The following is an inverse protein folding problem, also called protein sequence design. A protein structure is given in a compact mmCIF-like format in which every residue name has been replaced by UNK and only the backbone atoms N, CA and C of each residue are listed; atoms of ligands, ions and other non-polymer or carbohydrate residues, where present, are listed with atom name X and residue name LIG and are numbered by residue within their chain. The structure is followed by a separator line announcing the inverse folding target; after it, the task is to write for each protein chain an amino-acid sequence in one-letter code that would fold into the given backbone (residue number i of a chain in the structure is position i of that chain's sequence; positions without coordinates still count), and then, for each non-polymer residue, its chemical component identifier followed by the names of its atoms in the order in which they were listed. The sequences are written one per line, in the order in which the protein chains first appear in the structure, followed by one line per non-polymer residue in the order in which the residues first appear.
data_IF_050978302908
#
_entry.id   IF_050978302908
#
_cell.length_a   1.000
_cell.length_b   1.000
_cell.length_c   1.000
_cell.angle_alpha   90.00
_cell.angle_beta   90.00
_cell.angle_gamma   90.00
#
_symmetry.space_group_name_H-M   'P 1'
#
loop_
_entity.id
_entity.type
_entity.pdbx_description
1 polymer ?
#
# COMPACT_ATOMS: atom_id res chain seq x y z
N UNK A 1 -11.04 -33.89 -16.39
CA UNK A 1 -10.90 -32.57 -16.45
C UNK A 1 -9.42 -31.92 -15.12
N UNK A 2 -9.33 -32.62 -14.14
CA UNK A 2 -8.57 -32.82 -13.23
C UNK A 2 -6.93 -33.43 -13.28
N UNK A 3 -6.70 -34.12 -14.26
CA UNK A 3 -5.40 -34.15 -15.17
C UNK A 3 -4.87 -32.51 -15.46
N UNK A 4 -5.48 -31.81 -16.51
CA UNK A 4 -5.17 -30.88 -16.65
C UNK A 4 -4.80 -29.59 -15.93
N UNK A 5 -5.80 -29.07 -14.52
CA UNK A 5 -5.28 -28.45 -13.44
C UNK A 5 -4.49 -28.98 -13.12
N UNK A 6 -3.65 -30.13 -12.57
CA UNK A 6 -2.59 -30.32 -11.72
C UNK A 6 -1.42 -30.11 -12.29
N UNK A 7 -1.31 -30.38 -13.54
CA UNK A 7 -0.21 -29.70 -14.62
C UNK A 7 0.27 -28.51 -14.44
N UNK A 8 -0.89 -27.70 -14.82
CA UNK A 8 -0.40 -26.41 -14.49
C UNK A 8 -0.46 -25.36 -13.70
N UNK A 9 -1.04 -26.39 -12.27
CA UNK A 9 -0.52 -25.80 -11.28
C UNK A 9 0.99 -25.81 -11.09
N UNK A 10 1.37 -27.01 -11.07
CA UNK A 10 3.05 -27.68 -11.08
C UNK A 10 3.76 -26.84 -11.20
N UNK A 11 3.84 -26.68 -12.98
CA UNK A 11 4.57 -25.93 -14.00
C UNK A 11 4.47 -24.41 -13.28
N UNK A 12 3.43 -23.96 -13.04
CA UNK A 12 2.96 -22.64 -12.45
C UNK A 12 4.38 -21.90 -11.21
N UNK A 13 4.07 -23.06 -10.17
CA UNK A 13 4.44 -23.01 -8.84
C UNK A 13 6.29 -23.28 -8.86
N UNK A 14 6.74 -24.50 -10.02
CA UNK A 14 7.95 -24.44 -10.66
C UNK A 14 9.06 -23.12 -10.61
N UNK A 15 8.11 -22.71 -11.66
CA UNK A 15 8.85 -21.22 -12.91
C UNK A 15 8.48 -20.29 -11.43
N UNK A 16 7.86 -19.80 -10.54
CA UNK A 16 7.68 -19.43 -9.62
C UNK A 16 8.72 -19.85 -8.60
N UNK A 17 9.32 -20.84 -8.18
CA UNK A 17 10.28 -21.19 -7.27
C UNK A 17 11.83 -20.95 -8.24
N UNK A 18 11.30 -20.87 -9.64
CA UNK A 18 12.63 -20.73 -10.17
C UNK A 18 13.25 -19.19 -10.21
N UNK A 19 11.87 -18.47 -10.74
CA UNK A 19 12.17 -16.47 -10.22
C UNK A 19 12.68 -16.19 -8.95
N UNK A 20 12.21 -16.67 -7.66
CA UNK A 20 12.82 -16.66 -6.22
C UNK A 20 14.03 -16.96 -6.24
N UNK A 21 14.49 -18.41 -7.22
CA UNK A 21 15.91 -19.09 -6.79
C UNK A 21 16.89 -17.64 -7.79
N UNK A 22 16.28 -16.92 -8.56
CA UNK A 22 17.03 -16.25 -9.26
C UNK A 22 17.01 -14.63 -8.34
N UNK A 23 16.04 -14.21 -8.16
CA UNK A 23 16.14 -12.77 -6.88
C UNK A 23 16.72 -13.44 -5.66
N UNK A 24 17.12 -14.31 -5.07
CA UNK A 24 17.71 -14.92 -4.16
C UNK A 24 18.94 -14.61 -4.71
N UNK A 25 19.94 -15.37 -5.69
CA UNK A 25 20.77 -15.59 -6.23
C UNK A 25 21.74 -13.94 -6.69
N UNK A 26 20.73 -13.31 -7.10
CA UNK A 26 21.12 -12.00 -7.54
C UNK A 26 20.95 -10.84 -5.72
N UNK A 27 20.53 -11.25 -5.08
CA UNK A 27 20.55 -10.78 -3.54
C UNK A 27 21.72 -11.18 -2.93
N UNK A 28 22.27 -12.89 -3.26
CA UNK A 28 23.49 -12.94 -2.64
C UNK A 28 24.17 -12.54 -3.26
N UNK A 29 24.50 -12.25 -4.57
CA UNK A 29 25.39 -11.26 -5.64
C UNK A 29 25.74 -9.85 -5.16
N UNK A 30 24.84 -8.80 -5.03
CA UNK A 30 24.74 -8.24 -4.40
C UNK A 30 25.23 -7.81 -2.94
N UNK A 31 24.97 -8.93 -2.17
CA UNK A 31 25.73 -8.77 -0.94
C UNK A 31 27.68 -8.79 -1.23
N UNK A 32 28.13 -8.83 -2.25
CA UNK A 32 29.29 -9.60 -2.58
C UNK A 32 29.64 -8.58 -3.52
N UNK A 33 29.39 -7.41 -3.86
CA UNK A 33 29.51 -6.55 -4.77
C UNK A 33 29.67 -5.16 -3.94
N UNK A 34 30.61 -3.93 -4.20
CA UNK A 34 30.82 -2.76 -3.45
C UNK A 34 29.47 -2.09 -4.19
N UNK A 35 28.96 -2.09 -5.62
CA UNK A 35 27.90 -1.55 -6.20
C UNK A 35 27.07 -2.19 -6.43
N UNK A 36 26.25 -1.68 -5.11
CA UNK A 36 24.73 -2.39 -4.77
C UNK A 36 23.69 -2.29 -6.35
N UNK A 37 23.42 -3.41 -6.63
CA UNK A 37 22.51 -3.50 -8.07
C UNK A 37 21.39 -2.71 -7.33
N UNK A 38 20.58 -3.26 -6.34
CA UNK A 38 19.66 -1.88 -5.68
C UNK A 38 19.59 -2.13 -4.37
N UNK A 39 18.81 -1.15 -3.86
CA UNK A 39 18.67 -0.63 -2.20
C UNK A 39 17.69 -1.97 -2.16
N UNK A 40 17.69 -2.12 -0.55
CA UNK A 40 17.15 -3.56 0.15
C UNK A 40 15.77 -3.64 0.16
N UNK A 41 15.24 -2.17 -0.23
CA UNK A 41 13.70 -2.27 -0.90
C UNK A 41 13.37 -2.77 -1.85
N UNK A 42 14.20 -2.51 -3.01
CA UNK A 42 14.48 -2.80 -4.28
C UNK A 42 14.00 -4.46 -4.47
N UNK A 43 14.61 -5.37 -3.76
CA UNK A 43 14.68 -6.73 -3.35
C UNK A 43 12.81 -7.01 -3.19
N UNK A 44 12.57 -6.52 -2.43
CA UNK A 44 11.39 -6.48 -1.60
C UNK A 44 10.24 -6.15 -2.91
N UNK A 45 10.59 -5.31 -3.60
CA UNK A 45 9.52 -4.77 -4.77
C UNK A 45 9.58 -5.86 -5.11
N UNK A 46 10.61 -6.32 -5.99
CA UNK A 46 10.70 -7.11 -7.01
C UNK A 46 10.25 -8.85 -6.86
N UNK A 47 10.07 -9.39 -5.31
CA UNK A 47 9.74 -10.63 -4.84
C UNK A 47 8.01 -10.35 -4.87
N UNK A 48 7.43 -9.02 -4.59
CA UNK A 48 6.25 -8.45 -4.51
C UNK A 48 5.32 -8.63 -5.93
N UNK A 49 6.60 -8.05 -6.78
CA UNK A 49 5.69 -8.05 -7.96
C UNK A 49 5.95 -9.39 -8.88
N UNK A 50 7.10 -10.56 -8.34
CA UNK A 50 7.21 -11.31 -8.87
C UNK A 50 5.77 -12.59 -8.10
N UNK A 51 5.13 -11.82 -7.41
CA UNK A 51 4.18 -12.94 -6.46
C UNK A 51 2.80 -12.10 -7.09
N UNK A 52 2.72 -10.83 -7.30
CA UNK A 52 1.60 -10.39 -7.76
C UNK A 52 1.27 -10.79 -9.44
N UNK A 53 2.05 -11.11 -9.94
CA UNK A 53 2.64 -11.70 -11.10
C UNK A 53 2.19 -13.20 -11.20
N UNK A 54 2.22 -13.95 -10.60
CA UNK A 54 2.08 -15.07 -10.55
C UNK A 54 0.89 -15.83 -10.00
N UNK A 55 0.96 -14.94 -8.84
CA UNK A 55 -0.78 -15.30 -8.24
C UNK A 55 -1.34 -14.16 -8.00
N UNK A 56 -1.35 -13.41 -9.02
CA UNK A 56 -2.78 -12.65 -9.53
C UNK A 56 -2.88 -12.68 -11.02
N UNK A 57 -2.13 -11.47 -11.49
CA UNK A 57 -2.58 -11.27 -12.67
C UNK A 57 -1.90 -13.08 -13.59
N UNK A 58 -1.08 -13.89 -13.61
CA UNK A 58 -1.40 -15.37 -14.20
C UNK A 58 -2.56 -16.19 -14.01
N UNK A 59 -3.08 -16.05 -13.09
CA UNK A 59 -4.86 -16.67 -12.49
C UNK A 59 -5.93 -15.90 -13.71
N UNK A 60 -5.80 -14.62 -13.50
CA UNK A 60 -6.76 -13.94 -13.92
C UNK A 60 -6.62 -14.11 -15.80
N UNK A 61 -5.69 -14.36 -15.73
CA UNK A 61 -5.29 -14.58 -17.64
C UNK A 61 -5.56 -16.30 -18.05
N UNK A 62 -4.94 -17.27 -17.21
CA UNK A 62 -5.53 -18.77 -17.42
C UNK A 62 -6.79 -19.02 -17.21
N UNK A 63 -7.30 -18.41 -16.26
CA UNK A 63 -9.13 -18.35 -16.05
C UNK A 63 -9.82 -17.32 -16.48
N UNK A 64 -9.51 -17.14 -17.89
CA UNK A 64 -10.64 -15.81 -18.79
C UNK A 64 -12.17 -16.07 -18.19
N UNK A 65 -12.49 -17.21 -18.37
CA UNK A 65 -14.12 -17.21 -17.92
C UNK A 65 -14.19 -16.39 -16.65
N UNK A 66 -13.51 -17.10 -15.63
CA UNK A 66 -13.70 -16.28 -13.83
C UNK A 66 -13.26 -14.85 -14.15
N UNK A 67 -12.42 -14.65 -14.85
CA UNK A 67 -11.91 -13.33 -15.19
C UNK A 67 -12.87 -12.30 -16.03
N UNK A 68 -13.52 -12.97 -16.56
CA UNK A 68 -14.70 -11.99 -17.63
C UNK A 68 -15.84 -11.62 -16.45
N UNK A 69 -16.24 -13.03 -15.82
CA UNK A 69 -17.40 -12.97 -15.01
C UNK A 69 -17.09 -11.66 -13.74
N UNK A 70 -15.87 -12.31 -13.04
CA UNK A 70 -15.86 -10.88 -12.03
C UNK A 70 -15.36 -9.68 -12.62
N UNK A 71 -15.13 -9.73 -13.97
CA UNK A 71 -15.04 -8.14 -14.87
C UNK A 71 -16.21 -7.79 -15.37
N UNK A 72 -17.36 -8.49 -15.66
CA UNK A 72 -18.33 -8.15 -16.04
C UNK A 72 -19.24 -7.36 -15.00
N UNK A 73 -18.75 -8.04 -13.49
CA UNK A 73 -20.03 -7.49 -12.40
C UNK A 73 -19.13 -6.12 -11.95
N UNK A 74 -17.43 -5.68 -11.72
CA UNK A 74 -17.10 -4.67 -11.54
C UNK A 74 -17.36 -3.69 -12.29
N UNK A 75 -17.26 -3.70 -13.81
CA UNK A 75 -17.65 -2.59 -14.91
C UNK A 75 -19.00 -1.99 -14.16
N UNK A 76 -19.88 -3.04 -13.65
CA UNK A 76 -21.08 -2.23 -13.94
C UNK A 76 -20.90 -1.33 -12.45
N UNK A 77 -20.58 -1.06 -11.73
CA UNK A 77 -20.13 0.51 -11.15
C UNK A 77 -19.01 1.33 -11.23
N UNK A 78 -19.46 2.16 -12.30
CA UNK A 78 -18.24 3.32 -13.00
C UNK A 78 -17.40 3.58 -11.91
N UNK A 79 -17.49 3.88 -10.74
CA UNK A 79 -16.50 4.15 -9.78
C UNK A 79 -15.54 3.42 -9.34
N UNK A 80 -16.33 1.70 -9.56
CA UNK A 80 -14.95 1.01 -9.16
C UNK A 80 -13.93 1.06 -10.56
N UNK A 81 -14.62 1.20 -11.73
CA UNK A 81 -13.76 1.30 -12.91
C UNK A 81 -12.48 2.23 -12.97
N UNK A 82 -13.61 3.39 -12.40
CA UNK A 82 -12.15 4.77 -12.12
C UNK A 82 -11.54 4.41 -11.51
N UNK A 83 -12.04 3.84 -9.87
CA UNK A 83 -10.96 3.73 -8.84
C UNK A 83 -9.46 2.69 -9.67
N UNK A 84 -9.99 1.68 -10.05
CA UNK A 84 -8.85 0.77 -11.06
C UNK A 84 -8.15 1.30 -11.71
N UNK A 85 -8.60 1.93 -12.46
CA UNK A 85 -8.12 2.77 -13.61
C UNK A 85 -7.02 3.73 -12.96
N UNK A 86 -7.41 4.67 -11.77
CA UNK A 86 -6.81 5.70 -11.17
C UNK A 86 -5.71 4.88 -10.35
N UNK A 87 -5.67 3.50 -9.54
CA UNK A 87 -4.64 3.18 -8.75
C UNK A 87 -3.44 2.41 -10.05
N UNK A 88 -4.25 1.76 -10.98
CA UNK A 88 -2.96 1.71 -12.31
C UNK A 88 -2.39 2.41 -12.62
N UNK A 89 -2.84 4.16 -13.04
CA UNK A 89 -2.26 5.25 -13.13
C UNK A 89 -1.08 5.54 -12.30
N UNK A 90 -1.43 5.58 -10.94
CA UNK A 90 -0.57 5.77 -9.54
C UNK A 90 0.32 4.87 -9.74
N UNK A 91 0.17 3.37 -9.65
CA UNK A 91 1.40 2.09 -9.96
C UNK A 91 2.37 2.69 -10.93
N UNK A 92 1.99 3.14 -12.19
CA UNK A 92 2.61 3.52 -13.22
C UNK A 92 3.51 4.81 -12.89
N UNK A 93 3.27 6.13 -12.63
CA UNK A 93 3.83 7.25 -12.00
C UNK A 93 4.63 6.54 -11.23
N UNK A 94 4.46 5.71 -10.21
CA UNK A 94 5.18 5.64 -8.94
C UNK A 94 6.61 4.57 -9.31
N UNK A 95 6.70 3.55 -10.49
CA UNK A 95 7.52 2.67 -10.94
C UNK A 95 8.02 3.74 -12.58
N UNK A 96 7.68 4.45 -13.13
CA UNK A 96 8.14 4.85 -14.39
C UNK A 96 8.46 6.18 -13.92
N UNK A 97 7.89 7.21 -13.25
CA UNK A 97 7.81 8.44 -13.05
C UNK A 97 9.45 9.21 -12.38
N UNK A 98 10.08 8.52 -11.45
CA UNK A 98 11.25 8.58 -10.55
C UNK A 98 12.19 8.92 -12.44
N UNK A 99 12.41 8.02 -13.35
CA UNK A 99 13.01 8.03 -14.23
C UNK A 99 12.64 9.33 -15.37
N UNK A 100 11.70 9.94 -14.91
CA UNK A 100 10.94 10.63 -15.85
C UNK A 100 11.22 12.15 -15.93
N UNK A 101 11.50 12.47 -13.88
CA UNK A 101 11.13 13.32 -13.31
C UNK A 101 12.67 14.03 -12.48
N UNK A 102 12.70 15.15 -11.96
CA UNK A 102 14.14 15.62 -11.64
C UNK A 102 14.29 15.08 -9.79
N UNK A 103 15.54 14.90 -9.48
CA UNK A 103 15.43 14.50 -7.97
C UNK A 103 14.64 15.60 -7.26
N UNK A 104 13.70 14.43 -6.61
CA UNK A 104 12.80 15.53 -5.66
C UNK A 104 13.47 15.69 -4.73
N UNK A 105 14.64 15.68 -4.26
CA UNK A 105 15.76 16.14 -3.03
C UNK A 105 16.80 17.07 -3.52
N UNK A 106 16.80 17.71 -4.44
CA UNK A 106 17.64 18.62 -5.60
C UNK A 106 17.18 19.94 -4.90
N UNK A 107 18.16 20.77 -4.18
CA UNK A 107 17.40 21.96 -3.58
C UNK A 107 17.92 23.00 -4.37
N UNK A 108 17.15 24.37 -4.75
CA UNK A 108 17.43 25.19 -5.50
C UNK A 108 17.17 26.74 -4.65
N UNK A 109 17.45 27.16 -3.67
CA UNK A 109 16.43 28.35 -2.89
C UNK A 109 16.57 29.66 -4.05
N UNK A 110 17.54 29.48 -5.27
CA UNK A 110 16.70 30.66 -6.26
C UNK A 110 15.29 30.58 -7.27
N UNK A 111 15.17 29.32 -7.03
CA UNK A 111 13.39 28.97 -7.13
C UNK A 111 12.76 28.66 -6.18
N UNK A 112 13.22 29.43 -4.59
CA UNK A 112 11.95 29.04 -4.11
C UNK A 112 10.91 29.60 -4.24
N UNK A 113 9.61 28.82 -3.40
CA UNK A 113 8.29 28.89 -3.53
C UNK A 113 7.49 29.69 -5.06
N UNK A 114 8.25 28.88 -6.17
CA UNK A 114 7.72 29.00 -7.66
C UNK A 114 6.08 28.61 -7.64
N UNK A 115 5.72 29.37 -8.30
CA UNK A 115 3.82 29.16 -8.31
C UNK A 115 3.87 27.84 -9.28
N UNK A 116 3.01 27.21 -9.37
CA UNK A 116 2.53 26.40 -10.86
C UNK A 116 2.35 27.34 -11.96
N UNK A 117 2.77 26.79 -13.28
CA UNK A 117 2.44 27.72 -14.57
C UNK A 117 1.40 28.76 -14.60
N UNK A 118 0.08 27.89 -13.86
CA UNK A 118 -1.00 28.76 -14.31
C UNK A 118 -1.40 30.03 -13.21
N UNK A 119 -0.42 30.30 -11.99
CA UNK A 119 -0.44 30.95 -11.51
C UNK A 119 0.44 32.18 -11.03
N UNK A 120 0.54 33.10 -10.44
CA UNK A 120 1.74 34.02 -10.33
C UNK A 120 1.42 34.24 -8.71
N UNK A 121 2.73 34.17 -7.98
CA UNK A 121 2.60 34.77 -6.83
C UNK A 121 3.50 36.09 -6.81
N UNK A 122 3.20 36.71 -5.54
CA UNK A 122 4.12 38.15 -5.03
C UNK A 122 5.28 37.42 -4.04
N UNK A 123 6.55 37.82 -4.81
CA UNK A 123 7.57 37.38 -3.99
C UNK A 123 8.45 38.88 -3.45
N UNK A 124 9.29 38.42 -2.34
CA UNK A 124 10.35 39.85 -2.14
C UNK A 124 11.45 39.75 -2.70
N UNK A 125 11.64 39.92 -3.78
CA UNK A 125 13.33 39.92 -3.96
C UNK A 125 13.60 40.94 -3.67
N UNK A 126 14.99 41.22 -3.17
CA UNK A 126 16.16 41.59 -2.82
C UNK A 126 16.74 42.71 -4.36
N UNK A 127 16.36 43.66 -4.23
CA UNK A 127 16.89 44.61 -5.81
C UNK A 127 18.16 45.13 -5.82
N UNK A 128 19.21 44.55 -6.56
CA UNK A 128 20.77 45.39 -6.16
C UNK A 128 21.01 46.85 -6.27
N UNK A 129 19.76 46.97 -7.46
CA UNK A 129 19.67 48.49 -8.03
C UNK A 129 19.47 49.63 -7.14
N UNK A 130 18.33 49.41 -6.11
CA UNK A 130 17.51 49.88 -5.44
C UNK A 130 18.05 49.79 -3.86
N UNK A 131 18.96 48.92 -3.31
CA UNK A 131 19.25 48.53 -2.21
C UNK A 131 18.07 48.17 -1.57
N UNK A 132 17.23 47.47 -1.88
CA UNK A 132 15.66 47.22 -0.71
C UNK A 132 15.30 46.20 -1.63
N UNK A 133 14.14 45.56 -0.47
CA UNK A 133 13.63 44.56 -1.14
C UNK A 133 12.23 45.16 -1.78
N UNK A 134 12.21 44.34 -3.08
CA UNK A 134 11.09 44.70 -3.69
C UNK A 134 9.86 43.66 -4.23
N UNK A 135 8.70 43.99 -4.03
CA UNK A 135 7.78 42.90 -4.22
C UNK A 135 7.70 43.00 -5.77
N UNK A 136 7.88 41.87 -6.41
CA UNK A 136 7.87 41.39 -7.66
C UNK A 136 6.57 39.99 -8.21
N UNK A 137 5.95 40.46 -9.35
CA UNK A 137 4.94 39.32 -9.76
C UNK A 137 5.93 38.17 -10.04
N UNK A 138 5.90 36.80 -9.78
CA UNK A 138 6.88 36.07 -10.09
C UNK A 138 5.50 34.90 -10.99
N UNK A 139 5.78 34.76 -12.01
CA UNK A 139 4.71 33.36 -12.72
C UNK A 139 5.36 32.12 -12.66
N UNK A 140 4.55 31.18 -12.92
CA UNK A 140 5.13 29.91 -12.90
C UNK A 140 5.52 29.36 -13.84
N UNK A 141 6.77 28.98 -14.08
CA UNK A 141 7.52 28.28 -15.05
C UNK A 141 7.40 27.02 -15.42
N UNK A 142 7.29 26.62 -17.05
CA UNK A 142 6.68 25.15 -17.50
C UNK A 142 8.09 24.09 -16.71
N UNK A 143 9.23 24.51 -16.24
CA UNK A 143 10.58 23.82 -16.06
C UNK A 143 9.67 23.39 -14.13
N UNK A 144 8.92 23.67 -13.80
CA UNK A 144 8.67 23.00 -12.56
C UNK A 144 6.56 23.56 -12.66
N UNK A 145 5.97 22.78 -13.22
CA UNK A 145 4.76 22.76 -13.95
C UNK A 145 3.80 22.78 -12.79
N UNK A 146 4.01 22.43 -11.66
CA UNK A 146 2.89 22.39 -10.15
C UNK A 146 4.10 22.72 -9.37
N UNK A 147 4.88 23.89 -9.74
CA UNK A 147 5.64 24.65 -9.01
C UNK A 147 6.71 24.22 -7.51
N UNK A 148 7.12 25.04 -7.05
CA UNK A 148 8.23 24.52 -6.15
C UNK A 148 8.08 24.83 -4.62
N UNK A 149 8.79 24.20 -3.66
CA UNK A 149 8.42 24.51 -2.18
C UNK A 149 9.65 25.52 -1.66
N UNK A 150 9.48 25.27 -0.13
CA UNK A 150 10.57 26.83 0.16
C UNK A 150 11.63 26.09 0.08
N UNK A 151 12.23 25.53 -0.31
CA UNK A 151 13.72 25.01 -0.48
C UNK A 151 13.81 24.97 -2.38
N UNK A 152 13.17 25.70 -2.52
CA UNK A 152 13.08 24.91 -4.31
C UNK A 152 13.00 24.03 -4.92
N UNK A 153 12.32 22.47 -4.36
CA UNK A 153 12.30 21.55 -4.84
C UNK A 153 11.55 21.37 -5.64
N UNK A 154 11.40 20.35 -6.80
CA UNK A 154 10.37 20.30 -7.61
C UNK A 154 8.81 19.61 -7.23
N UNK A 155 7.77 20.30 -7.85
CA UNK A 155 6.48 19.58 -6.74
C UNK A 155 6.24 18.15 -7.17
N UNK A 156 6.06 18.18 -8.75
CA UNK A 156 6.02 17.24 -9.46
C UNK A 156 7.01 16.28 -9.15
N UNK A 157 8.19 16.06 -8.99
CA UNK A 157 9.19 15.19 -8.68
C UNK A 157 8.68 14.75 -7.02
N UNK A 158 8.79 15.74 -6.39
CA UNK A 158 8.00 15.43 -5.11
C UNK A 158 6.63 14.26 -4.57
N UNK A 159 5.46 14.30 -5.52
CA UNK A 159 4.46 14.04 -5.88
C UNK A 159 4.86 12.85 -6.54
N UNK A 160 5.69 12.02 -7.64
CA UNK A 160 5.84 11.36 -8.08
C UNK A 160 6.64 10.29 -7.04
N UNK A 161 7.53 11.33 -6.27
CA UNK A 161 8.58 10.10 -5.58
C UNK A 161 7.36 9.36 -4.17
N UNK A 162 6.75 10.55 -3.60
CA UNK A 162 5.63 10.54 -2.82
C UNK A 162 4.87 9.50 -3.12
N UNK A 163 4.46 9.11 -4.22
CA UNK A 163 3.75 7.84 -5.36
C UNK A 163 4.15 7.06 -4.83
N UNK A 164 5.00 7.00 -4.87
CA UNK A 164 5.88 5.37 -5.00
C UNK A 164 6.39 5.28 -3.19
N UNK A 165 6.45 6.05 -2.26
CA UNK A 165 6.67 5.69 -1.06
C UNK A 165 5.55 5.56 0.22
N UNK A 166 4.75 6.07 -0.44
CA UNK A 166 3.15 6.11 0.34
C UNK A 166 2.11 4.63 -0.45
N UNK A 167 2.57 4.23 -1.62
CA UNK A 167 1.60 3.23 -2.18
C UNK A 167 2.49 2.25 -1.49
N UNK A 168 3.76 2.06 -1.12
CA UNK A 168 5.17 1.04 -1.01
C UNK A 168 4.52 0.93 0.95
N UNK A 169 3.92 1.99 1.13
CA UNK A 169 3.86 1.72 3.25
C UNK A 169 2.47 1.19 2.89
N UNK A 170 1.38 1.46 2.17
CA UNK A 170 0.18 1.38 2.24
C UNK A 170 0.12 -0.68 1.68
N UNK A 171 0.92 -0.92 0.60
CA UNK A 171 1.00 -1.90 0.41
C UNK A 171 1.25 -3.26 1.28
N UNK A 172 2.78 -2.84 1.60
CA UNK A 172 3.59 -3.61 3.13
C UNK A 172 3.01 -3.60 4.51
N UNK A 173 2.38 -2.78 4.97
CA UNK A 173 1.93 -3.11 5.96
C UNK A 173 0.21 -3.31 5.65
N UNK A 174 -0.30 -3.52 4.99
CA UNK A 174 -1.51 -4.30 4.74
C UNK A 174 -0.97 -5.41 4.73
N UNK A 175 -0.10 -6.36 4.01
CA UNK A 175 0.48 -7.84 3.66
C UNK A 175 0.92 -8.02 5.25
N UNK A 176 1.68 -7.62 5.65
CA UNK A 176 1.58 -7.87 7.07
C UNK A 176 0.48 -8.01 8.20
N UNK A 177 -0.03 -7.14 8.02
CA UNK A 177 -1.34 -7.34 9.48
C UNK A 177 -2.23 -8.10 8.77
N UNK A 178 -2.51 -8.10 7.36
CA UNK A 178 -3.51 -9.25 6.66
C UNK A 178 -2.82 -10.83 6.96
N UNK A 179 -1.48 -10.71 6.69
CA UNK A 179 -1.06 -12.41 7.20
C UNK A 179 -1.14 -12.30 8.53
N UNK A 180 -0.86 -11.56 9.59
CA UNK A 180 -0.57 -11.86 10.97
C UNK A 180 -2.28 -12.05 11.39
N UNK A 181 -3.10 -10.98 10.50
CA UNK A 181 -4.51 -11.24 11.33
C UNK A 181 -5.48 -12.45 10.71
N UNK A 182 -4.77 -13.04 9.58
CA UNK A 182 -5.54 -14.32 9.03
C UNK A 182 -4.92 -15.58 9.32
N UNK A 183 -3.54 -15.23 10.08
CA UNK A 183 -2.87 -16.10 10.73
C UNK A 183 -3.89 -16.62 11.98
N UNK A 184 -3.72 -15.42 12.69
CA UNK A 184 -4.31 -15.48 14.33
C UNK A 184 -5.77 -16.26 13.97
N UNK A 185 -6.82 -15.39 13.01
CA UNK A 185 -7.82 -15.50 12.90
C UNK A 185 -8.33 -17.25 12.73
N UNK A 186 -7.51 -17.58 12.02
CA UNK A 186 -7.88 -19.50 11.26
C UNK A 186 -7.42 -20.24 12.37
N UNK A 187 -6.23 -19.98 13.69
CA UNK A 187 -5.74 -20.88 14.32
C UNK A 187 -6.45 -20.81 15.84
N UNK A 188 -7.17 -19.72 15.88
CA UNK A 188 -8.19 -19.06 16.80
C UNK A 188 -9.10 -19.87 16.48
N UNK A 189 -10.14 -19.55 15.56
CA UNK A 189 -11.51 -20.54 15.18
C UNK A 189 -11.11 -22.28 14.96
N UNK A 190 -10.18 -22.59 14.42
CA UNK A 190 -9.98 -23.98 14.30
C UNK A 190 -9.52 -24.79 15.42
N UNK A 191 -8.88 -23.91 16.45
CA UNK A 191 -8.05 -24.98 17.24
C UNK A 191 -9.55 -24.86 18.42
N UNK A 192 -10.19 -23.60 18.79
CA UNK A 192 -11.08 -23.10 19.63
C UNK A 192 -10.38 -23.32 21.42
N UNK A 193 -11.52 -23.49 22.52
CA UNK A 193 -10.91 -23.83 23.43
C UNK A 193 -9.91 -22.27 23.88
N UNK A 194 -8.85 -23.26 24.66
CA UNK A 194 -7.54 -22.45 25.42
C UNK A 194 -7.15 -21.40 24.21
N UNK A 195 -7.00 -21.77 23.06
CA UNK A 195 -6.44 -21.32 22.42
C UNK A 195 -6.96 -20.17 21.87
N UNK A 196 -8.28 -20.64 21.09
CA UNK A 196 -9.33 -18.94 20.75
C UNK A 196 -8.81 -18.11 22.03
N UNK A 197 -9.59 -18.45 22.97
CA UNK A 197 -9.64 -17.69 24.86
C UNK A 197 -8.24 -17.09 24.57
N UNK A 198 -7.04 -17.53 24.51
CA UNK A 198 -5.81 -16.36 24.66
C UNK A 198 -5.31 -16.06 23.54
N UNK A 199 -5.42 -15.95 21.78
CA UNK A 199 -5.46 -14.98 20.79
C UNK A 199 -6.66 -14.43 20.86
N UNK A 200 -7.28 -14.28 21.49
CA UNK A 200 -9.03 -13.44 21.03
C UNK A 200 -8.56 -12.44 22.61
N UNK A 201 -8.25 -13.09 23.85
CA UNK A 201 -7.58 -11.86 24.64
C UNK A 201 -6.20 -11.07 24.25
N UNK A 202 -5.35 -11.19 23.91
CA UNK A 202 -4.39 -10.84 23.06
C UNK A 202 -4.51 -9.92 22.09
N UNK A 203 -5.42 -10.07 21.13
CA UNK A 203 -5.97 -9.39 20.65
C UNK A 203 -6.76 -8.66 21.11
N UNK A 204 -7.52 -8.12 22.27
CA UNK A 204 -8.52 -7.48 22.54
C UNK A 204 -7.46 -6.91 23.17
N UNK A 205 -6.22 -6.88 24.15
CA UNK A 205 -5.52 -6.37 24.70
C UNK A 205 -4.55 -5.18 23.67
N UNK A 206 -4.59 -5.37 22.17
CA UNK A 206 -4.05 -4.86 21.61
C UNK A 206 -5.16 -3.64 20.85
N UNK A 207 -6.10 -3.87 20.90
CA UNK A 207 -7.53 -3.09 20.01
C UNK A 207 -7.84 -1.68 21.46
N UNK A 208 -7.48 -2.37 23.03
CA UNK A 208 -7.67 -1.23 23.96
C UNK A 208 -6.39 0.01 23.86
N UNK A 209 -5.11 -0.07 23.34
CA UNK A 209 -4.86 1.01 22.87
C UNK A 209 -4.91 1.40 21.59
N UNK A 210 -4.96 3.12 21.75
CA UNK A 210 -5.77 3.88 20.53
C UNK A 210 -4.63 4.03 19.07
N UNK A 211 -4.81 3.16 18.34
CA UNK A 211 -3.94 2.87 17.17
C UNK A 211 -3.35 3.97 16.55
N UNK A 212 -3.31 5.27 16.53
CA UNK A 212 -2.53 6.14 16.11
C UNK A 212 -1.42 6.67 17.43
N UNK A 213 -2.12 6.34 18.63
CA UNK A 213 -1.01 6.52 19.54
C UNK A 213 -0.11 5.51 19.89
N UNK A 214 -0.31 4.13 19.48
CA UNK A 214 0.23 3.03 19.45
C UNK A 214 1.46 3.73 18.72
N UNK A 215 0.87 3.84 17.72
CA UNK A 215 2.37 4.30 16.41
C UNK A 215 3.14 5.18 17.03
N UNK A 216 2.91 6.21 17.20
CA UNK A 216 3.55 7.66 17.13
C UNK A 216 4.68 7.10 18.47
N UNK A 217 4.38 6.32 19.64
CA UNK A 217 4.81 5.43 20.95
C UNK A 217 5.86 4.83 20.13
N UNK A 218 5.57 3.95 19.04
CA UNK A 218 6.57 3.05 18.24
C UNK A 218 7.91 3.87 17.68
N UNK A 219 7.17 5.14 16.90
CA UNK A 219 8.23 5.27 16.04
C UNK A 219 8.95 6.52 16.92
N UNK A 220 8.79 6.83 17.67
CA UNK A 220 9.11 7.72 19.17
C UNK A 220 10.86 7.39 19.76
N UNK A 221 10.25 5.85 19.79
CA UNK A 221 11.04 4.56 20.51
C UNK A 221 12.49 4.11 19.45
N UNK A 222 11.55 3.93 18.51
CA UNK A 222 12.54 3.24 17.22
C UNK A 222 13.19 3.92 16.07
N UNK A 223 12.74 5.73 16.29
CA UNK A 223 13.25 6.27 15.34
C UNK A 223 12.41 6.71 14.29
N UNK A 224 12.78 7.51 13.63
CA UNK A 224 11.65 7.80 12.00
C UNK A 224 12.43 7.25 10.91
N UNK A 225 11.99 6.20 10.59
CA UNK A 225 12.67 5.35 9.40
C UNK A 225 11.19 4.37 8.69
N UNK A 226 11.24 4.55 7.56
CA UNK A 226 9.89 4.37 6.56
C UNK A 226 9.90 2.54 7.17
N UNK A 227 11.04 1.38 7.14
CA UNK A 227 10.97 0.12 7.26
C UNK A 227 10.15 -0.02 8.90
N UNK A 228 10.38 0.92 10.19
CA UNK A 228 10.05 1.19 11.14
C UNK A 228 8.23 1.22 11.22
N UNK A 229 8.52 2.22 10.35
CA UNK A 229 6.75 2.73 9.60
C UNK A 229 6.50 1.68 9.34
N UNK A 230 6.00 1.14 8.54
CA UNK A 230 5.78 -0.11 7.73
C UNK A 230 5.29 -1.11 8.65
N UNK A 231 6.71 -1.80 9.81
CA UNK A 231 6.42 -2.55 10.69
C UNK A 231 5.87 -2.66 11.67
N UNK A 232 5.11 -0.98 12.35
CA UNK A 232 4.69 -0.73 13.14
C UNK A 232 3.41 -0.41 13.01
N UNK A 233 2.72 0.23 11.76
CA UNK A 233 1.90 0.01 11.30
C UNK A 233 0.99 -1.03 11.19
N UNK A 234 1.93 -2.58 10.56
CA UNK A 234 1.46 -3.97 10.43
C UNK A 234 1.65 -4.54 11.28
N UNK A 235 2.45 -4.35 12.58
CA UNK A 235 2.26 -5.50 13.29
C UNK A 235 0.92 -5.18 14.41
N UNK A 236 0.57 -3.90 14.03
CA UNK A 236 -0.39 -2.98 15.19
C UNK A 236 -2.06 -3.34 14.16
N UNK A 237 -1.95 -3.29 13.30
CA UNK A 237 -3.29 -2.83 12.11
C UNK A 237 -3.87 -4.57 11.67
N UNK A 238 -3.44 -5.23 12.57
CA UNK A 238 -4.31 -7.11 12.70
C UNK A 238 -5.08 -7.43 12.72
N UNK A 239 -5.58 -6.71 14.14
CA UNK A 239 -6.62 -7.14 14.52
C UNK A 239 -7.97 -7.54 14.01
N UNK A 240 -8.42 -5.83 13.76
CA UNK A 240 -9.70 -6.00 13.20
C UNK A 240 -9.89 -7.00 12.18
N UNK A 241 -8.73 -7.62 11.13
CA UNK A 241 -8.67 -8.66 10.47
C UNK A 241 -8.73 -10.48 11.03
N UNK A 242 -7.92 -10.31 11.54
CA UNK A 242 -8.34 -11.61 12.68
C UNK A 242 -9.18 -11.99 13.12
N UNK A 243 -10.20 -10.81 14.00
CA UNK A 243 -11.63 -10.62 14.45
C UNK A 243 -12.90 -11.35 13.10
N UNK A 244 -12.77 -10.76 11.78
CA UNK A 244 -12.93 -11.11 11.09
C UNK A 244 -12.94 -12.35 10.38
N UNK A 245 -11.79 -12.77 10.08
CA UNK A 245 -11.22 -14.06 9.93
C UNK A 245 -11.93 -15.43 10.47
N UNK A 246 -11.65 -15.32 11.87
CA UNK A 246 -12.22 -15.64 12.64
C UNK A 246 -13.13 -16.16 12.90
N UNK A 247 -14.14 -15.14 12.62
CA UNK A 247 -15.96 -15.22 12.23
C UNK A 247 -16.27 -16.04 11.26
N UNK A 248 -15.35 -15.86 10.19
CA UNK A 248 -16.07 -16.49 9.09
C UNK A 248 -15.37 -17.99 9.20
N UNK A 249 -14.24 -18.17 9.44
CA UNK A 249 -13.37 -19.63 9.99
C UNK A 249 -14.04 -20.25 10.61
N UNK A 250 -14.91 -20.27 12.32
CA UNK A 250 -16.16 -20.90 12.74
C UNK A 250 -17.13 -21.07 12.29
N UNK A 251 -17.71 -20.44 10.72
CA UNK A 251 -18.72 -20.37 9.80
C UNK A 251 -18.36 -21.81 9.03
N UNK A 252 -17.44 -22.19 8.80
CA UNK A 252 -16.64 -22.96 7.67
C UNK A 252 -16.00 -24.17 8.82
N UNK A 253 -15.74 -23.86 9.83
CA UNK A 253 -15.19 -25.30 10.86
C UNK A 253 -16.43 -25.89 10.82
N UNK A 254 -17.76 -25.63 10.74
CA UNK A 254 -18.95 -26.35 10.99
C UNK A 254 -19.75 -27.00 9.58
N UNK A 255 -19.18 -26.63 8.40
CA UNK A 255 -19.66 -27.00 7.15
C UNK A 255 -19.22 -28.67 6.82
N UNK A 256 -19.99 -28.93 6.34
CA UNK A 256 -20.02 -30.58 6.37
C UNK A 256 -18.87 -31.34 5.41
N UNK A 257 -18.49 -30.59 4.58
CA UNK A 257 -17.21 -30.69 4.04
C UNK A 257 -16.05 -30.85 4.89
N UNK A 258 -15.99 -30.00 5.84
CA UNK A 258 -14.67 -29.87 6.51
C UNK A 258 -15.00 -31.21 7.36
N UNK A 259 -16.33 -31.25 7.74
CA UNK A 259 -16.37 -32.62 8.93
C UNK A 259 -16.07 -33.84 8.41
N UNK A 260 -16.22 -34.12 7.05
CA UNK A 260 -16.16 -35.16 6.12
C UNK A 260 -14.64 -35.61 5.72
N UNK A 261 -13.87 -34.29 5.78
CA UNK A 261 -12.94 -34.22 5.65
C UNK A 261 -11.96 -34.98 6.70
N UNK A 262 -12.36 -34.19 8.56
CA UNK A 262 -12.01 -34.64 9.50
C UNK A 262 -12.03 -35.64 9.51
N UNK A 263 -13.56 -36.60 9.01
CA UNK A 263 -13.45 -38.32 9.25
C UNK A 263 -12.88 -39.26 8.32
N UNK A 264 -12.38 -38.58 7.61
CA UNK A 264 -11.35 -39.42 6.45
C UNK A 264 -9.77 -38.99 6.73
N UNK A 265 -9.76 -38.85 8.16
CA UNK A 265 -8.59 -38.57 8.59
C UNK A 265 -7.60 -37.59 8.06
N UNK A 266 -8.11 -36.51 7.54
CA UNK A 266 -7.13 -35.27 6.92
C UNK A 266 -6.78 -34.29 8.34
N UNK A 267 -4.95 -34.71 7.88
CA UNK A 267 -4.95 -33.62 9.16
C UNK A 267 -4.93 -32.20 9.12
N UNK A 268 -4.89 -31.51 10.59
CA UNK A 268 -5.14 -30.01 10.74
C UNK A 268 -4.64 -29.50 9.87
N UNK A 269 -3.17 -29.34 9.81
CA UNK A 269 -2.71 -28.33 8.50
C UNK A 269 -3.32 -28.27 6.97
N UNK A 270 -3.65 -29.82 6.50
CA UNK A 270 -4.54 -30.04 5.28
C UNK A 270 -5.69 -29.29 5.22
N UNK A 271 -6.37 -29.28 6.34
CA UNK A 271 -7.80 -28.63 6.86
C UNK A 271 -7.71 -27.10 6.81
N UNK A 272 -6.59 -26.64 7.18
CA UNK A 272 -6.06 -25.42 7.35
C UNK A 272 -6.22 -25.05 6.03
N UNK A 273 -4.92 -25.28 5.57
CA UNK A 273 -4.27 -24.65 4.00
C UNK A 273 -5.15 -25.14 3.04
N UNK A 274 -6.14 -26.51 2.95
CA UNK A 274 -6.28 -27.01 2.07
C UNK A 274 -8.11 -26.63 1.61
N UNK A 275 -8.56 -25.95 2.71
CA UNK A 275 -9.68 -26.22 3.07
C UNK A 275 -10.10 -25.02 3.80
N UNK A 276 -9.98 -24.48 5.19
CA UNK A 276 -10.15 -22.97 5.27
C UNK A 276 -9.56 -21.94 4.75
N UNK A 277 -8.38 -21.59 4.94
CA UNK A 277 -7.78 -20.58 3.83
C UNK A 277 -8.10 -19.82 2.60
N UNK A 278 -8.45 -21.32 1.85
CA UNK A 278 -8.80 -21.06 0.53
C UNK A 278 -10.53 -20.03 0.46
N UNK A 279 -11.33 -20.37 1.67
CA UNK A 279 -12.78 -20.38 1.47
C UNK A 279 -12.66 -18.91 1.98
N UNK A 280 -11.69 -18.28 3.00
CA UNK A 280 -11.61 -16.96 3.50
C UNK A 280 -10.69 -15.97 2.87
N UNK A 281 -10.31 -16.60 1.81
CA UNK A 281 -9.41 -15.81 1.33
C UNK A 281 -10.26 -14.34 0.17
N UNK A 282 -11.66 -14.82 -0.45
CA UNK A 282 -12.62 -13.56 -0.91
C UNK A 282 -12.88 -12.65 0.07
N UNK A 283 -13.03 -13.06 1.19
CA UNK A 283 -12.99 -11.83 2.26
C UNK A 283 -12.29 -11.28 2.51
N UNK A 284 -10.53 -11.63 2.42
CA UNK A 284 -8.97 -11.30 3.06
C UNK A 284 -8.92 -10.27 1.77
N UNK A 285 -9.44 -9.96 0.52
CA UNK A 285 -9.35 -9.21 -0.58
C UNK A 285 -10.05 -8.32 -0.20
N UNK A 286 -11.18 -8.13 -0.02
CA UNK A 286 -11.62 -7.18 0.21
C UNK A 286 -11.32 -6.71 1.46
N UNK A 287 -11.59 -7.16 2.59
CA UNK A 287 -10.44 -6.84 3.90
C UNK A 287 -9.14 -5.83 3.87
N UNK A 288 -8.00 -6.95 2.58
CA UNK A 288 -6.94 -5.75 1.66
C UNK A 288 -7.14 -4.78 1.58
N UNK A 289 -7.73 -4.44 0.37
CA UNK A 289 -8.15 -3.37 -0.52
C UNK A 289 -9.02 -2.25 0.25
N UNK A 290 -9.53 -2.68 0.96
CA UNK A 290 -10.71 -1.66 1.64
C UNK A 290 -9.61 -0.93 2.91
N UNK A 291 -8.49 -1.86 3.61
CA UNK A 291 -7.75 -1.18 4.59
C UNK A 291 -6.40 -0.55 4.40
N UNK A 292 -5.92 -0.79 3.02
CA UNK A 292 -4.73 0.16 2.35
C UNK A 292 -4.93 1.68 2.14
N UNK A 293 -6.12 2.26 2.05
CA UNK A 293 -5.99 3.84 2.09
C UNK A 293 -6.23 4.22 3.95
N UNK A 294 -6.70 3.25 4.19
CA UNK A 294 -6.76 3.34 5.86
C UNK A 294 -4.85 3.76 6.49
N UNK A 295 -4.26 2.99 6.16
CA UNK A 295 -2.99 2.59 5.90
C UNK A 295 -2.01 3.95 5.33
N UNK A 296 -2.45 4.26 4.44
CA UNK A 296 -1.62 5.38 3.75
C UNK A 296 -2.14 6.67 4.52
N UNK A 297 -3.17 6.85 4.76
CA UNK A 297 -3.84 8.58 5.75
C UNK A 297 -2.95 8.29 6.89
N UNK A 298 -2.49 6.95 7.59
CA UNK A 298 -1.65 6.62 9.11
C UNK A 298 -0.21 7.11 8.78
N UNK A 299 0.19 6.42 7.45
CA UNK A 299 1.71 7.36 7.43
C UNK A 299 1.32 8.62 6.83
N UNK A 300 0.68 9.01 6.49
CA UNK A 300 0.55 10.63 6.22
C UNK A 300 0.42 11.50 7.21
N UNK A 301 -0.43 10.92 8.54
CA UNK A 301 -0.56 11.84 9.41
C UNK A 301 0.54 11.90 10.46
N UNK A 302 1.18 10.44 10.51
CA UNK A 302 2.80 10.54 10.62
C UNK A 302 3.40 11.22 10.47
N UNK A 303 3.67 11.08 9.26
CA UNK A 303 4.82 12.12 8.53
C UNK A 303 4.31 13.26 8.23
N UNK A 304 2.85 13.67 8.23
CA UNK A 304 2.75 15.44 8.32
C UNK A 304 2.91 15.92 10.07
N UNK A 305 2.95 15.47 11.10
CA UNK A 305 3.37 15.75 12.23
C UNK A 305 4.93 15.63 12.71
N UNK A 306 5.56 14.85 11.16
CA UNK A 306 7.06 15.23 11.54
C UNK A 306 7.90 13.89 12.00
N UNK A 307 7.23 12.70 12.51
CA UNK A 307 7.05 11.95 12.53
C UNK A 307 7.71 10.67 11.19
N UNK A 308 7.82 11.63 9.97
CA UNK A 308 8.31 10.56 8.50
C UNK A 308 9.14 10.71 9.00
N UNK A 309 10.30 9.34 7.91
CA UNK A 309 11.47 9.17 7.48
C UNK A 309 11.58 10.21 6.70
N UNK A 310 13.13 11.40 6.90
CA UNK A 310 13.31 12.52 6.74
C UNK A 310 13.98 12.27 4.60
N UNK A 311 14.82 11.10 5.11
CA UNK A 311 15.46 10.54 4.25
C UNK A 311 15.03 10.33 2.50
N UNK A 312 13.39 10.18 2.85
CA UNK A 312 12.38 9.97 2.03
C UNK A 312 11.48 10.96 1.84
N UNK A 313 10.64 10.87 0.42
CA UNK A 313 9.77 11.84 -0.11
C UNK A 313 8.24 10.88 0.47
N UNK A 314 7.69 11.11 1.18
CA UNK A 314 6.08 10.62 1.06
C UNK A 314 5.05 11.51 1.03
N UNK A 315 3.96 11.33 0.43
CA UNK A 315 3.21 13.09 0.35
C UNK A 315 2.67 13.46 2.03
N UNK A 316 3.14 12.65 3.17
CA UNK A 316 2.81 13.08 4.24
C UNK A 316 3.86 14.34 4.45
N UNK A 317 5.60 13.76 4.50
CA UNK A 317 6.52 14.51 4.38
C UNK A 317 6.25 15.71 3.64
N UNK A 318 5.69 15.64 2.12
CA UNK A 318 5.52 17.16 1.59
C UNK A 318 4.34 18.22 2.37
N UNK A 319 2.83 17.27 2.51
CA UNK A 319 2.34 18.07 3.23
C UNK A 319 2.90 18.54 4.62
N UNK A 320 3.81 17.94 5.59
CA UNK A 320 4.58 18.63 6.54
C UNK A 320 5.12 20.01 6.50
N UNK A 321 6.00 19.91 5.26
CA UNK A 321 6.41 20.94 4.29
C UNK A 321 5.43 21.90 4.18
N UNK A 322 4.36 22.05 3.58
CA UNK A 322 3.43 22.64 2.99
C UNK A 322 2.67 23.24 3.82
N UNK A 323 2.59 22.76 5.10
CA UNK A 323 2.09 23.49 6.57
C UNK A 323 2.33 24.86 6.93
N UNK A 324 4.02 25.06 6.72
CA UNK A 324 5.14 25.95 7.20
C UNK A 324 4.51 27.10 5.80
N UNK A 325 4.18 26.58 4.96
CA UNK A 325 4.04 27.81 3.98
C UNK A 325 2.98 28.17 3.44
N UNK A 326 1.42 27.50 3.82
CA UNK A 326 0.90 28.18 3.67
C UNK A 326 0.63 29.44 2.76
N UNK A 327 0.79 30.29 3.20
CA UNK A 327 0.49 31.35 3.63
C UNK A 327 1.43 32.36 1.51
N UNK A 328 2.19 31.90 1.49
CA UNK A 328 3.73 31.58 0.44
C UNK A 328 3.32 30.66 -0.59
N UNK A 329 3.07 29.36 -0.32
CA UNK A 329 3.37 28.70 -1.32
C UNK A 329 1.71 27.42 -0.68
N UNK A 330 0.65 27.82 -1.71
CA UNK A 330 -0.47 27.12 -0.57
C UNK A 330 -0.03 25.57 -1.24
N UNK A 331 0.16 25.59 -2.77
CA UNK A 331 0.06 24.76 -3.92
C UNK A 331 1.09 23.23 -2.91
N UNK A 332 1.53 23.60 -2.16
CA UNK A 332 2.91 22.62 -1.77
C UNK A 332 2.15 21.41 -0.86
N UNK A 333 0.92 22.44 0.07
CA UNK A 333 0.06 21.38 0.97
C UNK A 333 -1.27 20.76 0.23
N UNK A 334 -1.78 21.66 -0.38
CA UNK A 334 -3.12 21.70 -2.03
C UNK A 334 -2.78 20.31 -2.97
N UNK A 335 -1.96 19.94 -3.27
CA UNK A 335 -1.27 19.11 -4.40
C UNK A 335 -1.06 17.69 -3.82
N UNK A 336 -0.29 17.47 -2.47
CA UNK A 336 -0.25 16.35 -1.95
C UNK A 336 -1.83 15.87 -1.32
N UNK A 337 -2.12 16.92 -0.97
CA UNK A 337 -3.84 17.00 -0.48
C UNK A 337 -4.71 16.06 -1.35
N UNK A 338 -4.80 16.88 -2.51
CA UNK A 338 -5.78 16.00 -3.62
C UNK A 338 -5.11 14.86 -3.83
N UNK A 339 -3.92 14.12 -4.21
CA UNK A 339 -3.54 13.09 -4.92
C UNK A 339 -3.61 12.08 -3.79
N UNK A 340 -3.53 12.70 -2.09
CA UNK A 340 -3.96 11.56 -1.19
C UNK A 340 -5.53 11.66 -0.93
N UNK A 341 -6.30 12.32 -1.16
CA UNK A 341 -7.95 12.12 -1.44
C UNK A 341 -8.42 11.58 -2.68
N UNK A 342 -7.79 11.88 -3.84
CA UNK A 342 -8.22 10.69 -4.92
C UNK A 342 -7.58 9.27 -4.48
N UNK A 343 -6.69 9.06 -3.88
CA UNK A 343 -5.94 7.69 -4.19
C UNK A 343 -6.80 6.81 -2.83
N UNK A 344 -7.40 7.74 -1.54
CA UNK A 344 -8.06 7.03 -0.86
C UNK A 344 -9.42 6.69 -1.24
N UNK A 345 -9.84 7.65 -1.97
CA UNK A 345 -11.36 7.19 -3.21
C UNK A 345 -11.27 6.35 -4.22
N UNK A 346 -10.49 6.10 -4.66
CA UNK A 346 -9.54 5.43 -5.84
C UNK A 346 -9.46 4.65 -5.14
N UNK A 347 -9.34 3.27 -4.13
CA UNK A 347 -8.94 2.40 -2.87
C UNK A 347 -10.66 2.02 -2.66
N UNK A 348 -11.38 2.94 -1.93
CA UNK A 348 -12.68 2.41 -1.79
C UNK A 348 -13.94 2.40 -2.73
N UNK A 349 -13.78 2.58 -4.06
CA UNK A 349 -14.51 2.52 -5.01
C UNK A 349 -14.21 1.32 -5.40
N UNK A 350 -12.55 1.03 -5.50
CA UNK A 350 -12.29 -0.10 -6.39
C UNK A 350 -12.54 -1.64 -5.27
N UNK A 351 -12.63 -0.90 -3.49
CA UNK A 351 -12.59 -1.99 -2.68
C UNK A 351 -14.56 -2.43 -2.24
N UNK A 352 -15.21 -1.78 -3.06
CA UNK A 352 -16.74 -1.64 -3.07
C UNK A 352 -17.11 -2.78 -4.07
N UNK A 353 -16.26 -2.11 -5.18
CA UNK A 353 -16.37 -2.63 -6.77
C UNK A 353 -15.80 -4.43 -6.39
N UNK A 354 -14.90 -5.02 -5.58
CA UNK A 354 -14.34 -6.04 -5.48
C UNK A 354 -15.17 -7.01 -4.64
N UNK A 355 -16.02 -6.17 -3.22
CA UNK A 355 -17.25 -6.49 -2.24
C UNK A 355 -17.60 -6.79 -3.21
N UNK A 356 -18.72 -6.18 -4.04
CA UNK A 356 -20.01 -6.69 -4.65
C UNK A 356 -20.05 -7.54 -5.74
N UNK A 357 -18.39 -7.88 -6.35
CA UNK A 357 -18.00 -9.07 -6.91
C UNK A 357 -18.09 -10.43 -6.59
N UNK A 358 -17.91 -10.17 -4.79
CA UNK A 358 -17.74 -11.30 -4.91
C UNK A 358 -18.71 -11.58 -3.34
N UNK A 359 -19.98 -11.03 -3.53
CA UNK A 359 -20.71 -11.42 -2.66
C UNK A 359 -21.84 -12.34 -3.08
N UNK A 360 -22.29 -13.17 -2.77
CA UNK A 360 -22.88 -14.44 -3.81
C UNK A 360 -24.44 -13.95 -3.39
N UNK A 361 -25.46 -13.15 -3.07
CA UNK A 361 -26.45 -13.03 -2.54
C UNK A 361 -26.29 -11.84 -3.45
N UNK A 362 -25.96 -11.10 -4.67
CA UNK A 362 -25.84 -10.39 -5.57
C UNK A 362 -26.75 -10.85 -6.68
N UNK A 363 -26.95 -12.31 -6.63
CA UNK A 363 -27.38 -13.20 -7.46
C UNK A 363 -28.81 -13.11 -7.85
N UNK A 364 -29.60 -12.57 -6.44
CA UNK A 364 -30.86 -12.03 -7.12
C UNK A 364 -31.33 -10.78 -7.54
#
# INVERSE_FOLDING_TARGET
MGRIRSRVGGTRNLIFIGALLVLMLVLLLDIYVEDKIFEPLGYFYLFFAILVVFYGVYPLYVNRRLTKYYWDRTKRHWLSVFGLIFIIFLIVVALIGPFLTQDPTEVNFLRKNLPPVSFSTQQSVYDLEAEKFVTRDTPGVWQHPLGTDDKGRDMLAMLVSGARVSLQVGLLATLIAIIIGTVVGVLSAYLGGWADNVLMRFTDIMMTFPFFLLLVFIIFIFGPSLAFIILAIGLTGWTGTARLVRSEALSLRTREFIMASKSLGASDARIIFRHLIPNVLSSIIVIATLSIPGIILAEAALSFIGLGDPTVTSWGVVLNAGQRSLDTAWWVAVEPGIVLFLTVLAFNFLGDGIRDAFDPRSQL
#
